data_IF_711024830512
#
_entry.id   IF_711024830512
#
_cell.length_a   1.000
_cell.length_b   1.000
_cell.length_c   1.000
_cell.angle_alpha   90.00
_cell.angle_beta   90.00
_cell.angle_gamma   90.00
#
_symmetry.space_group_name_H-M   'P 1'
#
loop_
_entity.id
_entity.type
_entity.pdbx_description
1 polymer ?
#
# COMPACT_ATOMS: atom_id res chain seq x y z
N UNK A 1 -7.08 -45.18 7.76
CA UNK A 1 -7.86 -44.53 6.96
C UNK A 1 -6.83 -43.60 5.74
N UNK A 2 -6.66 -44.20 4.83
CA UNK A 2 -5.79 -43.79 3.58
C UNK A 2 -6.52 -42.44 2.87
N UNK A 3 -5.82 -41.07 3.26
CA UNK A 3 -5.52 -40.03 2.88
C UNK A 3 -5.61 -39.94 1.37
N UNK A 4 -6.35 -39.46 0.56
CA UNK A 4 -5.63 -39.46 -1.09
C UNK A 4 -6.03 -38.05 -1.18
N UNK A 5 -5.00 -37.21 -2.49
CA UNK A 5 -5.09 -35.84 -2.17
C UNK A 5 -5.93 -35.70 -3.56
N UNK A 6 -6.47 -35.02 -3.43
CA UNK A 6 -7.67 -34.46 -4.51
C UNK A 6 -6.72 -33.77 -5.67
N UNK A 7 -5.90 -33.18 -5.67
CA UNK A 7 -4.73 -32.15 -6.75
C UNK A 7 -4.30 -33.24 -7.53
N UNK A 8 -3.86 -34.12 -6.73
CA UNK A 8 -2.54 -35.59 -7.63
C UNK A 8 -2.86 -36.52 -7.27
N UNK A 9 -4.10 -37.13 -6.70
CA UNK A 9 -4.25 -38.40 -6.81
C UNK A 9 -3.20 -39.71 -5.65
N UNK A 10 -1.66 -38.80 -5.41
CA UNK A 10 -1.19 -39.75 -4.57
C UNK A 10 -1.34 -39.68 -3.15
N UNK A 11 -1.12 -41.19 -2.41
CA UNK A 11 -1.89 -41.92 -1.13
C UNK A 11 -0.91 -41.58 -0.32
N UNK A 12 -1.31 -40.48 1.02
CA UNK A 12 -0.33 -40.65 1.71
C UNK A 12 0.41 -42.21 2.47
N UNK A 13 1.77 -41.56 2.58
CA UNK A 13 2.14 -42.77 3.59
C UNK A 13 2.71 -42.92 4.76
N UNK A 14 2.49 -43.15 5.63
CA UNK A 14 2.84 -42.89 7.39
C UNK A 14 3.82 -42.62 7.44
N UNK A 15 5.00 -42.48 7.30
CA UNK A 15 6.41 -42.42 7.29
C UNK A 15 7.04 -41.27 7.09
N UNK A 16 5.65 -40.17 6.18
CA UNK A 16 6.11 -38.41 5.60
C UNK A 16 6.40 -37.86 6.58
N UNK A 17 7.46 -37.26 6.48
CA UNK A 17 8.58 -36.16 6.65
C UNK A 17 7.11 -34.77 6.33
N UNK A 18 6.74 -34.76 6.23
CA UNK A 18 5.65 -33.03 6.10
C UNK A 18 4.37 -33.76 7.25
N UNK A 19 4.29 -32.43 7.34
CA UNK A 19 2.92 -32.30 8.37
C UNK A 19 1.66 -32.86 7.66
N UNK A 20 0.94 -33.20 8.53
CA UNK A 20 -0.22 -33.95 8.21
C UNK A 20 -1.46 -33.08 7.42
N UNK A 21 -1.25 -31.57 7.58
CA UNK A 21 -1.95 -30.99 6.64
C UNK A 21 -1.60 -31.30 5.27
N UNK A 22 0.02 -31.51 5.06
CA UNK A 22 0.00 -30.87 3.45
C UNK A 22 0.44 -32.30 3.08
N UNK A 23 0.23 -32.22 1.51
CA UNK A 23 0.41 -33.41 0.87
C UNK A 23 2.05 -33.68 0.28
N UNK A 24 2.58 -34.81 0.58
CA UNK A 24 4.43 -34.80 0.81
C UNK A 24 4.64 -34.65 -1.14
N UNK A 25 3.84 -35.26 -2.40
CA UNK A 25 3.97 -34.92 -3.47
C UNK A 25 4.09 -34.32 -4.29
N UNK A 26 2.45 -33.18 -3.68
CA UNK A 26 2.45 -31.78 -4.47
C UNK A 26 2.50 -30.91 -4.09
N UNK A 27 2.66 -30.80 -2.68
CA UNK A 27 2.64 -29.63 -1.48
C UNK A 27 1.30 -29.45 -1.25
N UNK A 28 0.45 -29.41 -1.43
CA UNK A 28 -0.91 -28.66 -1.37
C UNK A 28 -1.85 -29.17 -0.23
N UNK A 29 -2.20 -27.91 0.77
CA UNK A 29 -3.05 -28.20 1.65
C UNK A 29 -4.45 -28.78 1.43
N UNK A 30 -4.92 -29.92 2.20
CA UNK A 30 -5.85 -30.75 2.00
C UNK A 30 -7.18 -30.13 2.11
N UNK A 31 -7.62 -28.83 3.07
CA UNK A 31 -8.46 -28.07 2.99
C UNK A 31 -8.66 -27.14 2.02
N UNK A 32 -7.45 -26.78 1.57
CA UNK A 32 -7.47 -25.74 -0.02
C UNK A 32 -7.82 -26.61 -0.90
N UNK A 33 -7.32 -27.39 -1.32
CA UNK A 33 -7.58 -28.40 -2.57
C UNK A 33 -9.16 -29.19 -2.67
N UNK A 34 -9.68 -29.27 -1.43
CA UNK A 34 -11.43 -29.45 -1.64
C UNK A 34 -12.52 -27.79 -1.73
N UNK A 35 -11.96 -27.34 -1.99
CA UNK A 35 -12.24 -26.13 -2.05
C UNK A 35 -12.91 -25.54 -3.55
N UNK A 36 -11.21 -26.28 -4.22
CA UNK A 36 -10.90 -25.22 -5.88
C UNK A 36 -11.96 -26.98 -6.56
N UNK A 37 -12.53 -27.85 -5.54
CA UNK A 37 -13.20 -29.05 -6.41
C UNK A 37 -14.54 -28.74 -6.07
N UNK A 38 -14.89 -27.99 -5.54
CA UNK A 38 -16.35 -27.61 -4.80
C UNK A 38 -16.47 -26.21 -5.49
N UNK A 39 -16.15 -25.60 -6.08
CA UNK A 39 -16.17 -24.40 -7.04
C UNK A 39 -17.20 -24.51 -8.64
N UNK A 40 -18.04 -24.33 -8.81
CA UNK A 40 -18.88 -24.25 -9.03
C UNK A 40 -18.26 -23.43 -10.49
N UNK A 41 -18.50 -24.18 -11.58
CA UNK A 41 -17.71 -24.02 -13.15
C UNK A 41 -18.74 -22.76 -13.62
N UNK A 42 -18.87 -21.69 -13.82
CA UNK A 42 -20.27 -20.95 -14.52
C UNK A 42 -19.99 -21.08 -15.91
N UNK A 43 -20.70 -21.79 -16.54
CA UNK A 43 -20.75 -22.40 -17.84
C UNK A 43 -21.21 -21.22 -18.89
N UNK A 44 -19.68 -20.40 -19.36
CA UNK A 44 -19.81 -20.29 -20.29
C UNK A 44 -21.00 -20.23 -21.62
N UNK A 45 -22.11 -20.08 -21.70
CA UNK A 45 -23.17 -20.46 -22.75
C UNK A 45 -22.54 -19.53 -23.60
N UNK A 46 -22.21 -20.17 -24.74
CA UNK A 46 -21.24 -19.76 -26.10
C UNK A 46 -23.04 -19.11 -27.18
N UNK A 47 -23.23 -17.88 -26.89
CA UNK A 47 -23.77 -17.40 -27.88
C UNK A 47 -23.49 -16.78 -29.44
N UNK A 48 -23.85 -17.67 -30.27
CA UNK A 48 -23.69 -17.81 -32.01
C UNK A 48 -24.46 -16.64 -32.49
N UNK A 49 -24.29 -15.22 -32.45
CA UNK A 49 -25.45 -14.58 -32.92
C UNK A 49 -25.16 -14.11 -34.50
N UNK A 50 -26.44 -14.24 -35.18
CA UNK A 50 -26.39 -14.33 -37.04
C UNK A 50 -26.43 -13.14 -37.44
N UNK A 51 -25.71 -12.49 -38.22
CA UNK A 51 -26.35 -10.81 -38.21
C UNK A 51 -27.45 -10.40 -39.60
N UNK A 52 -28.14 -9.63 -39.07
CA UNK A 52 -29.19 -9.39 -40.11
C UNK A 52 -28.98 -7.61 -40.41
N UNK A 53 -28.99 -7.27 -41.72
CA UNK A 53 -28.78 -6.37 -42.36
C UNK A 53 -28.81 -4.58 -42.04
N UNK A 54 -28.35 -4.25 -41.11
CA UNK A 54 -28.64 -2.45 -40.23
C UNK A 54 -29.17 -1.45 -41.31
N UNK A 55 -30.06 -1.11 -40.78
CA UNK A 55 -30.62 0.11 -41.11
C UNK A 55 -30.57 1.40 -40.40
N UNK A 56 -29.92 2.21 -40.30
CA UNK A 56 -28.96 3.15 -39.49
C UNK A 56 -30.29 4.41 -39.10
N UNK A 57 -30.69 4.33 -37.99
CA UNK A 57 -31.68 5.06 -37.59
C UNK A 57 -30.85 6.21 -37.32
N UNK A 58 -31.42 7.28 -37.80
CA UNK A 58 -30.56 9.26 -37.21
C UNK A 58 -30.23 8.86 -35.85
N UNK A 59 -30.63 8.52 -35.21
CA UNK A 59 -29.94 8.92 -33.39
C UNK A 59 -28.63 8.41 -33.41
N UNK A 60 -28.43 7.20 -34.39
CA UNK A 60 -26.41 6.81 -34.64
C UNK A 60 -25.74 7.80 -35.28
N UNK A 61 -26.18 8.55 -36.31
CA UNK A 61 -25.74 9.67 -37.39
C UNK A 61 -25.42 10.59 -35.72
N UNK A 62 -26.15 11.34 -35.35
CA UNK A 62 -25.88 12.27 -34.05
C UNK A 62 -25.45 11.78 -33.17
N UNK A 63 -25.12 10.53 -32.74
CA UNK A 63 -24.30 10.02 -31.55
C UNK A 63 -22.64 10.36 -32.45
N UNK A 64 -22.32 9.43 -33.56
CA UNK A 64 -21.08 9.52 -34.30
C UNK A 64 -20.47 11.13 -34.50
N UNK A 65 -22.06 12.44 -34.89
CA UNK A 65 -21.37 13.58 -34.74
C UNK A 65 -21.03 14.18 -33.61
N UNK A 66 -21.77 13.80 -32.06
CA UNK A 66 -20.73 14.16 -30.88
C UNK A 66 -19.47 13.72 -30.65
N UNK A 67 -19.36 12.29 -30.68
CA UNK A 67 -18.00 11.72 -30.57
C UNK A 67 -16.76 12.42 -31.29
N UNK A 68 -17.43 12.75 -32.52
CA UNK A 68 -16.30 13.11 -33.30
C UNK A 68 -15.81 14.52 -33.02
N UNK A 69 -16.96 15.12 -32.57
CA UNK A 69 -16.84 16.82 -32.60
C UNK A 69 -15.97 16.65 -30.26
N UNK A 70 -16.20 15.48 -29.86
CA UNK A 70 -15.53 15.37 -28.56
C UNK A 70 -14.11 14.89 -28.71
N UNK A 71 -13.92 14.40 -29.77
CA UNK A 71 -12.38 13.93 -30.11
C UNK A 71 -11.77 14.86 -30.83
N UNK A 72 -11.75 15.68 -31.26
CA UNK A 72 -11.70 16.91 -32.19
C UNK A 72 -11.46 18.25 -31.46
N UNK A 73 -12.25 18.12 -30.23
CA UNK A 73 -12.17 19.35 -29.61
C UNK A 73 -11.09 18.94 -28.63
N UNK A 74 -11.02 17.59 -28.16
CA UNK A 74 -10.04 17.05 -27.22
C UNK A 74 -8.23 17.25 -27.30
N UNK A 75 -8.12 17.05 -28.77
CA UNK A 75 -7.15 16.99 -29.25
C UNK A 75 -6.11 18.27 -29.06
N UNK A 76 -6.76 19.41 -29.57
CA UNK A 76 -6.44 21.06 -29.45
C UNK A 76 -6.28 21.39 -28.11
N UNK A 77 -7.10 20.92 -26.58
CA UNK A 77 -6.26 21.29 -25.55
C UNK A 77 -5.27 20.24 -24.80
N UNK A 78 -4.63 18.90 -25.64
CA UNK A 78 -3.64 18.04 -25.56
C UNK A 78 -1.99 18.31 -25.71
N UNK A 79 -2.12 19.40 -26.73
CA UNK A 79 -1.04 19.84 -26.94
C UNK A 79 -0.43 21.25 -26.73
N UNK A 80 -0.74 21.81 -25.70
CA UNK A 80 -0.12 22.83 -24.84
C UNK A 80 0.08 22.71 -23.38
N UNK A 81 0.35 20.89 -23.13
CA UNK A 81 0.82 20.06 -21.53
C UNK A 81 2.07 19.24 -22.27
N UNK A 82 2.57 19.20 -23.37
CA UNK A 82 3.75 18.80 -23.47
C UNK A 82 4.88 19.73 -23.54
N UNK A 83 5.08 20.46 -22.59
CA UNK A 83 6.53 20.32 -22.34
C UNK A 83 7.12 19.76 -21.75
N UNK A 84 8.78 19.04 -21.96
CA UNK A 84 8.82 17.95 -21.78
C UNK A 84 10.28 18.53 -20.78
N UNK A 85 10.35 17.71 -19.44
CA UNK A 85 11.55 17.33 -18.81
C UNK A 85 11.45 16.32 -18.06
N UNK A 86 12.07 15.13 -18.36
CA UNK A 86 13.41 13.89 -18.30
C UNK A 86 12.41 13.19 -17.28
N UNK A 87 12.12 11.91 -17.60
CA UNK A 87 12.13 10.46 -16.61
C UNK A 87 12.43 10.58 -15.04
N UNK A 88 11.45 10.26 -14.76
CA UNK A 88 11.41 8.72 -13.98
C UNK A 88 9.82 8.59 -13.80
N UNK A 89 10.30 6.79 -13.99
CA UNK A 89 9.06 6.17 -13.56
C UNK A 89 8.13 5.86 -13.14
N UNK A 90 6.83 6.09 -13.34
CA UNK A 90 5.49 5.71 -13.17
C UNK A 90 5.78 4.77 -12.51
N UNK A 91 5.50 4.40 -11.16
CA UNK A 91 5.48 3.18 -10.39
C UNK A 91 4.81 3.22 -9.29
N UNK A 92 3.27 2.79 -9.73
CA UNK A 92 2.28 2.27 -8.46
C UNK A 92 3.41 1.35 -7.62
N UNK A 93 3.43 1.84 -6.83
CA UNK A 93 3.73 2.01 -5.18
C UNK A 93 5.46 2.20 -5.27
N UNK A 94 5.75 3.48 -5.37
CA UNK A 94 7.09 3.77 -4.89
C UNK A 94 6.84 4.47 -3.67
N UNK A 95 8.13 3.83 -3.16
CA UNK A 95 8.53 4.21 -1.82
C UNK A 95 9.38 5.49 -2.47
N UNK A 96 9.60 6.53 -1.13
CA UNK A 96 10.43 7.65 -1.71
C UNK A 96 12.00 6.99 -1.58
N UNK A 97 13.11 7.08 -2.60
CA UNK A 97 14.19 7.27 -2.77
C UNK A 97 14.88 7.34 -1.50
N UNK A 98 16.33 6.97 -1.18
CA UNK A 98 16.93 7.42 0.13
C UNK A 98 17.35 8.89 -0.24
N UNK A 99 17.98 9.29 -1.91
CA UNK A 99 18.30 10.65 -2.15
C UNK A 99 17.09 11.70 -1.71
N UNK A 100 15.74 11.53 -1.75
CA UNK A 100 14.73 12.75 -1.99
C UNK A 100 14.56 12.24 -0.38
N UNK A 101 14.78 11.17 0.98
CA UNK A 101 14.66 11.05 2.01
C UNK A 101 16.00 12.18 2.47
N UNK A 102 17.33 12.22 2.09
CA UNK A 102 18.36 12.91 2.63
C UNK A 102 17.97 14.62 2.79
N UNK A 103 17.23 14.48 1.40
CA UNK A 103 16.75 15.88 1.01
C UNK A 103 15.72 16.66 2.03
N UNK A 104 14.88 15.93 2.12
CA UNK A 104 14.06 16.48 3.07
C UNK A 104 14.25 16.84 4.40
N UNK A 105 14.66 15.35 4.68
CA UNK A 105 15.64 15.90 6.08
C UNK A 105 16.86 16.70 6.00
N UNK A 106 17.66 17.00 5.11
CA UNK A 106 18.22 18.66 5.23
C UNK A 106 16.78 19.93 5.39
N UNK A 107 15.92 19.63 5.26
CA UNK A 107 14.85 20.99 5.02
C UNK A 107 14.28 21.09 6.80
N UNK A 108 14.48 19.47 7.63
CA UNK A 108 14.23 19.67 9.09
C UNK A 108 14.91 20.56 9.90
N UNK A 109 14.29 21.76 10.76
CA UNK A 109 15.12 22.65 11.55
C UNK A 109 14.78 22.17 12.86
N UNK A 110 15.98 22.62 13.93
CA UNK A 110 15.74 22.10 15.18
C UNK A 110 14.26 22.08 15.78
N UNK A 111 13.60 21.74 16.50
CA UNK A 111 12.45 21.94 17.00
C UNK A 111 11.10 21.45 15.83
N UNK A 112 11.81 21.28 14.83
CA UNK A 112 10.45 20.78 13.58
C UNK A 112 9.70 19.49 13.86
N UNK A 113 10.82 18.53 14.82
CA UNK A 113 10.38 17.06 14.96
C UNK A 113 10.85 16.83 16.67
N UNK A 114 9.82 16.85 17.55
CA UNK A 114 9.86 16.04 18.52
C UNK A 114 9.24 15.01 18.99
N UNK A 115 10.19 13.91 19.29
CA UNK A 115 9.66 12.83 19.62
C UNK A 115 9.59 12.37 20.94
N UNK A 116 8.35 11.75 21.62
CA UNK A 116 8.28 11.48 23.09
C UNK A 116 8.25 10.43 23.21
N UNK A 117 8.98 9.83 24.04
CA UNK A 117 9.34 8.34 24.39
C UNK A 117 9.57 8.15 25.70
N UNK A 118 9.89 6.90 26.26
CA UNK A 118 10.09 6.32 27.53
C UNK A 118 11.52 5.48 27.25
N UNK A 119 11.97 5.03 28.53
CA UNK A 119 13.31 4.71 28.71
C UNK A 119 13.41 3.52 28.21
N UNK A 120 12.62 2.23 28.18
CA UNK A 120 12.66 0.98 27.99
C UNK A 120 11.61 0.64 26.67
N UNK A 121 11.28 1.50 25.95
CA UNK A 121 10.48 1.43 24.62
C UNK A 121 11.32 0.81 23.73
N UNK A 122 10.86 -0.56 22.73
CA UNK A 122 11.63 -1.01 21.61
C UNK A 122 11.14 0.18 20.68
N UNK A 123 9.85 0.20 20.59
CA UNK A 123 9.28 0.64 19.22
C UNK A 123 10.15 2.36 19.45
N UNK A 124 10.26 3.20 20.15
CA UNK A 124 10.68 4.36 20.40
C UNK A 124 12.12 3.93 19.93
N UNK A 125 13.22 3.12 20.14
CA UNK A 125 14.40 2.92 19.82
C UNK A 125 14.04 2.60 17.99
N UNK A 126 13.32 1.97 17.69
CA UNK A 126 13.31 1.48 16.07
C UNK A 126 13.13 3.05 15.36
N UNK A 127 12.00 3.55 15.40
CA UNK A 127 11.51 5.28 15.04
C UNK A 127 13.05 5.88 15.31
N UNK A 128 13.86 6.06 16.38
CA UNK A 128 15.19 6.64 16.21
C UNK A 128 15.87 6.14 15.07
N UNK A 129 16.41 4.95 15.16
CA UNK A 129 17.00 4.21 14.48
C UNK A 129 16.47 4.55 12.56
N UNK A 130 15.50 4.84 12.42
CA UNK A 130 14.79 4.79 11.13
C UNK A 130 14.66 6.71 10.95
N UNK A 131 14.59 7.31 11.82
CA UNK A 131 15.14 8.75 11.55
C UNK A 131 16.36 9.32 11.49
N UNK A 132 17.50 8.08 12.75
CA UNK A 132 18.91 8.61 12.10
C UNK A 132 19.15 7.89 11.12
N UNK A 133 19.22 6.90 10.79
CA UNK A 133 19.39 6.17 9.09
C UNK A 133 19.27 7.59 7.92
N UNK A 134 18.53 7.92 8.04
CA UNK A 134 17.87 8.78 6.92
C UNK A 134 18.07 10.01 7.14
N UNK A 135 18.83 10.69 8.27
CA UNK A 135 19.80 11.78 8.97
C UNK A 135 18.22 12.98 9.10
N UNK A 136 16.86 12.74 9.71
CA UNK A 136 16.49 13.60 10.18
C UNK A 136 16.64 14.12 11.44
N UNK A 137 16.81 14.99 11.95
CA UNK A 137 16.85 16.04 12.92
C UNK A 137 15.77 15.44 13.90
N UNK A 138 16.00 15.33 15.60
CA UNK A 138 14.91 15.72 16.62
C UNK A 138 14.83 15.45 17.56
N UNK A 139 14.39 16.22 18.10
CA UNK A 139 13.86 16.19 19.66
C UNK A 139 13.78 14.93 20.28
N UNK A 140 14.12 14.42 21.22
CA UNK A 140 13.51 13.35 22.28
C UNK A 140 13.51 13.85 23.57
N UNK A 141 12.15 13.75 24.02
CA UNK A 141 11.41 13.99 25.02
C UNK A 141 11.07 13.05 25.71
N UNK A 142 11.65 12.54 27.13
CA UNK A 142 11.45 10.75 27.62
C UNK A 142 10.44 11.50 28.64
N UNK A 143 9.08 10.72 28.90
CA UNK A 143 8.61 11.23 29.62
C UNK A 143 8.02 10.53 31.36
N UNK A 144 9.24 9.61 31.16
CA UNK A 144 9.53 8.81 32.29
C UNK A 144 10.74 9.57 33.36
N UNK A 145 11.88 10.24 32.46
CA UNK A 145 13.10 10.77 33.21
C UNK A 145 12.34 12.86 33.46
N UNK A 146 11.18 12.86 32.84
CA UNK A 146 10.93 14.52 32.90
C UNK A 146 9.19 14.69 32.95
N UNK A 147 8.69 15.00 33.92
CA UNK A 147 7.57 15.11 34.00
C UNK A 147 6.72 16.55 32.85
N UNK A 148 7.58 16.99 32.29
CA UNK A 148 7.13 17.74 31.95
C UNK A 148 6.61 17.76 30.41
N UNK A 149 7.61 16.27 29.97
CA UNK A 149 7.58 15.48 28.63
C UNK A 149 5.98 14.89 28.63
N UNK A 150 6.02 14.36 30.10
CA UNK A 150 4.43 13.64 30.47
C UNK A 150 2.96 14.45 30.11
N UNK A 151 3.49 15.56 30.66
CA UNK A 151 2.55 16.85 30.82
C UNK A 151 2.12 16.97 29.49
N UNK A 152 3.05 17.46 28.16
CA UNK A 152 2.50 18.06 27.42
C UNK A 152 2.00 16.87 26.66
N UNK A 153 2.44 15.34 26.32
CA UNK A 153 2.30 14.15 25.66
C UNK A 153 0.43 13.76 26.34
N UNK A 154 -0.13 14.01 27.52
CA UNK A 154 -0.99 14.03 27.69
C UNK A 154 -2.09 15.90 27.04
N UNK A 155 -1.58 16.56 27.57
CA UNK A 155 -2.40 17.71 26.51
C UNK A 155 -2.48 17.53 25.15
N UNK A 156 -1.59 17.11 24.53
CA UNK A 156 -1.46 16.49 23.09
C UNK A 156 -2.91 15.41 23.27
N UNK A 157 -3.15 14.88 23.88
CA UNK A 157 -3.84 13.58 24.07
C UNK A 157 -3.15 12.36 23.31
N UNK A 158 -1.91 12.54 23.38
CA UNK A 158 -1.30 11.42 23.26
C UNK A 158 -1.32 9.95 23.94
N UNK A 159 -1.64 8.70 23.36
CA UNK A 159 -2.22 7.47 23.94
C UNK A 159 -1.10 6.74 24.57
N UNK A 160 -0.05 7.11 23.58
CA UNK A 160 1.56 5.87 24.08
C UNK A 160 2.67 6.77 23.47
N UNK A 161 3.25 5.79 23.32
CA UNK A 161 5.21 6.15 22.64
C UNK A 161 5.06 4.92 22.00
N UNK A 162 6.10 5.56 20.99
CA UNK A 162 6.48 7.02 20.36
C UNK A 162 5.39 7.24 19.98
N UNK A 163 5.56 8.80 20.59
CA UNK A 163 4.50 9.82 19.44
C UNK A 163 5.24 11.02 19.39
N UNK A 164 4.56 11.36 18.15
CA UNK A 164 5.86 12.58 17.64
C UNK A 164 4.79 13.91 16.90
N UNK A 165 5.59 14.71 17.24
CA UNK A 165 5.04 15.89 16.91
C UNK A 165 5.93 16.67 15.59
N UNK A 166 5.34 16.79 14.21
CA UNK A 166 5.96 17.16 13.73
C UNK A 166 5.63 19.04 12.75
N UNK A 167 6.46 19.49 13.10
CA UNK A 167 5.88 21.36 12.78
C UNK A 167 4.33 21.67 13.15
N UNK A 168 4.90 21.26 14.99
CA UNK A 168 3.58 21.39 15.77
C UNK A 168 2.10 20.79 14.83
N UNK A 169 2.40 19.35 14.14
CA UNK A 169 1.07 18.21 13.89
C UNK A 169 1.28 17.42 14.91
N UNK A 170 0.55 16.52 15.53
CA UNK A 170 0.83 15.38 16.07
C UNK A 170 0.55 14.10 14.88
N UNK A 171 1.36 12.95 15.07
CA UNK A 171 0.92 11.63 14.17
C UNK A 171 0.10 10.90 14.92
N UNK A 172 -1.19 10.31 14.26
CA UNK A 172 -1.96 9.62 14.95
C UNK A 172 -2.11 8.56 15.76
N UNK A 173 -1.21 7.42 14.84
CA UNK A 173 -1.34 6.36 15.39
C UNK A 173 0.26 5.82 16.16
N UNK A 174 0.91 7.17 16.49
CA UNK A 174 2.16 6.24 16.74
C UNK A 174 3.20 7.01 15.61
N UNK A 175 4.54 6.48 15.15
CA UNK A 175 5.61 6.27 14.27
C UNK A 175 5.11 5.61 13.02
N UNK A 176 4.86 6.73 12.08
CA UNK A 176 4.41 6.08 10.63
C UNK A 176 4.96 6.70 9.59
N UNK A 177 5.93 6.54 8.53
CA UNK A 177 6.71 6.52 7.64
C UNK A 177 6.04 7.35 6.59
N UNK A 178 5.20 7.21 5.81
CA UNK A 178 4.76 8.03 5.31
C UNK A 178 3.85 9.32 6.14
N UNK A 179 2.85 9.54 6.94
CA UNK A 179 2.77 10.28 7.63
C UNK A 179 3.29 11.38 8.37
N UNK A 180 4.83 10.70 8.69
CA UNK A 180 5.59 11.52 8.84
C UNK A 180 6.35 12.07 7.83
N UNK A 181 6.88 11.59 6.97
CA UNK A 181 6.97 12.34 5.16
C UNK A 181 5.99 13.29 4.76
N UNK A 182 4.67 12.95 4.93
CA UNK A 182 3.95 13.83 4.63
C UNK A 182 3.37 15.55 5.27
N UNK A 183 4.11 14.98 6.33
CA UNK A 183 3.93 16.14 7.70
C UNK A 183 4.94 17.05 7.41
N UNK A 184 5.93 16.92 6.30
CA UNK A 184 7.20 17.65 6.50
C UNK A 184 7.29 18.59 5.09
N UNK A 185 6.53 17.70 3.93
CA UNK A 185 5.96 18.64 2.77
C UNK A 185 4.95 20.02 3.02
#
# INVERSE_FOLDING_TARGET
MTTICPKCRHSRSPDATVPDWQCPHCGVAYNKAAEALNTPRLATSGYVARPEPRRIPWGALILGAVIAWGAWSGIKFGLAKYDGTESTSASAGQNPSTDELARLAGTVKPGDVVMYTTTHCPYCAQAKAWLNQYGFAFDECDAEQWPECASQMQALGANGVPFLLVRGQPMKEGFDTEQFLALLK
#
